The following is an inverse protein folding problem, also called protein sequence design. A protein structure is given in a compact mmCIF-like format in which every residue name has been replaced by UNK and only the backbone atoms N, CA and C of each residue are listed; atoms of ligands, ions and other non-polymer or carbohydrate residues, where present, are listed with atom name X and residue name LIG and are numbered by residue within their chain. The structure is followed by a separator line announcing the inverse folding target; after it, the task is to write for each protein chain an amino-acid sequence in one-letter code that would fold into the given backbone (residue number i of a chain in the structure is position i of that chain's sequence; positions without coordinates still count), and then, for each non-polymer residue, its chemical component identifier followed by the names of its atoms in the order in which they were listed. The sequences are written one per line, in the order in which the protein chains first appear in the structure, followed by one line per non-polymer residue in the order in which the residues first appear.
data_IF_000229640335
#
_entry.id   IF_000229640335
#
_cell.length_a   1.000
_cell.length_b   1.000
_cell.length_c   1.000
_cell.angle_alpha   90.00
_cell.angle_beta   90.00
_cell.angle_gamma   90.00
#
_symmetry.space_group_name_H-M   'P 1'
#
loop_
_entity.id
_entity.type
_entity.pdbx_description
1 polymer ?
#
# COMPACT_ATOMS: atom_id res chain seq x y z
N UNK A 1 -11.09 -9.39 3.97
CA UNK A 1 -9.87 -9.76 4.29
C UNK A 1 -10.17 -11.47 4.82
N UNK A 2 -9.29 -12.10 4.55
CA UNK A 2 -8.87 -13.32 4.64
C UNK A 2 -8.16 -13.51 4.59
N UNK A 3 -8.19 -15.05 5.88
CA UNK A 3 -7.52 -15.80 6.73
C UNK A 3 -7.07 -17.21 6.28
N UNK A 4 -5.75 -17.69 5.85
CA UNK A 4 -5.35 -18.53 5.38
C UNK A 4 -4.14 -19.41 5.81
N UNK A 5 -3.99 -20.73 6.06
CA UNK A 5 -3.00 -21.24 6.76
C UNK A 5 -2.18 -21.42 5.60
N UNK A 6 -0.53 -21.62 5.99
CA UNK A 6 0.75 -21.49 5.65
C UNK A 6 0.92 -22.71 4.47
N UNK A 7 0.23 -23.91 4.49
CA UNK A 7 0.14 -24.79 3.77
C UNK A 7 -0.57 -24.36 2.36
N UNK A 8 -2.08 -24.07 2.89
CA UNK A 8 -2.86 -23.68 1.72
C UNK A 8 -2.14 -22.45 0.50
N UNK A 9 -1.41 -21.40 1.28
CA UNK A 9 -1.17 -20.34 0.53
C UNK A 9 0.43 -20.50 0.16
N UNK A 10 1.25 -22.04 0.50
CA UNK A 10 2.39 -22.47 -0.58
C UNK A 10 1.37 -22.86 -1.40
N UNK A 11 1.10 -23.23 -1.52
CA UNK A 11 0.20 -24.72 -2.44
C UNK A 11 -0.69 -23.27 -3.85
N UNK A 12 -1.14 -22.53 -3.31
CA UNK A 12 -2.11 -21.31 -4.18
C UNK A 12 -1.38 -20.06 -3.99
N UNK A 13 0.03 -20.09 -4.21
CA UNK A 13 0.98 -18.62 -4.03
C UNK A 13 0.40 -17.37 -5.18
N UNK A 14 0.40 -17.73 -6.30
CA UNK A 14 -0.83 -16.96 -7.15
C UNK A 14 -1.93 -16.34 -6.89
N UNK A 15 -2.65 -17.02 -6.66
CA UNK A 15 -4.21 -16.84 -6.31
C UNK A 15 -4.09 -15.81 -5.17
N UNK A 16 -3.16 -16.23 -4.34
CA UNK A 16 -3.07 -15.07 -3.14
C UNK A 16 -2.39 -14.21 -3.46
N UNK A 17 -1.42 -13.51 -3.87
CA UNK A 17 -0.56 -12.94 -5.15
C UNK A 17 -2.02 -11.57 -5.13
N UNK A 18 -2.49 -12.68 -6.41
CA UNK A 18 -3.70 -11.51 -6.89
C UNK A 18 -4.61 -11.37 -5.95
N UNK A 19 -5.12 -11.90 -5.24
CA UNK A 19 -6.18 -11.56 -3.86
C UNK A 19 -5.45 -10.30 -3.34
N UNK A 20 -4.35 -10.28 -3.16
CA UNK A 20 -3.28 -9.63 -1.94
C UNK A 20 -2.92 -8.18 -2.76
N UNK A 21 -3.43 -7.92 -4.32
CA UNK A 21 -3.27 -6.97 -4.90
C UNK A 21 -4.69 -6.11 -4.83
N UNK A 22 -6.08 -6.84 -4.32
CA UNK A 22 -6.97 -5.95 -4.23
C UNK A 22 -7.45 -6.20 -2.68
N UNK A 23 -7.03 -7.46 -1.50
CA UNK A 23 -6.93 -6.64 0.04
C UNK A 23 -6.07 -7.89 0.67
N UNK A 24 -5.80 -7.37 1.81
CA UNK A 24 -4.88 -7.97 2.56
C UNK A 24 -5.50 -9.78 3.04
N UNK A 25 -4.42 -10.31 3.16
CA UNK A 25 -4.57 -11.46 2.93
C UNK A 25 -3.55 -12.26 4.43
N UNK A 26 -4.16 -12.32 5.55
CA UNK A 26 -3.33 -13.20 6.69
C UNK A 26 -3.10 -14.53 6.54
N UNK A 27 -1.87 -14.87 6.69
CA UNK A 27 -1.25 -16.06 6.72
C UNK A 27 -0.81 -16.62 8.16
N UNK A 28 -1.59 -17.75 8.32
CA UNK A 28 -1.68 -18.35 9.95
C UNK A 28 -1.06 -19.49 9.91
N UNK A 29 -0.55 -19.64 10.94
CA UNK A 29 0.56 -21.17 11.24
C UNK A 29 0.16 -21.56 12.65
N UNK A 30 -0.38 -22.87 12.72
CA UNK A 30 -0.56 -23.64 13.84
C UNK A 30 -2.01 -23.32 14.61
N UNK A 31 -3.11 -22.66 13.85
CA UNK A 31 -4.16 -21.48 14.70
C UNK A 31 -4.05 -20.24 14.85
N UNK A 32 -2.38 -19.83 14.89
CA UNK A 32 -2.04 -18.63 15.07
C UNK A 32 -1.84 -17.61 13.80
N UNK A 33 -2.17 -16.66 14.06
CA UNK A 33 -2.13 -15.05 12.88
C UNK A 33 -0.56 -14.63 12.60
N UNK A 34 0.27 -15.06 11.84
CA UNK A 34 1.62 -14.77 11.95
C UNK A 34 2.29 -13.50 11.00
N UNK A 35 1.51 -13.27 9.50
CA UNK A 35 2.23 -12.81 8.80
C UNK A 35 1.08 -11.84 8.14
N UNK A 36 1.07 -11.23 7.31
CA UNK A 36 0.13 -10.38 6.30
C UNK A 36 0.62 -9.91 4.82
N UNK A 37 -0.10 -10.69 3.91
CA UNK A 37 0.14 -10.28 2.83
C UNK A 37 -0.42 -9.20 1.71
N UNK A 38 -0.04 -8.29 1.20
CA UNK A 38 -0.84 -7.00 1.13
C UNK A 38 0.11 -6.81 -0.67
N UNK A 39 -0.12 -5.74 -0.86
CA UNK A 39 0.25 -5.29 -2.07
C UNK A 39 1.43 -4.22 -1.85
N UNK A 40 2.53 -3.47 -2.41
CA UNK A 40 3.47 -2.94 -2.15
C UNK A 40 3.24 -1.60 -2.17
N UNK A 41 2.02 -1.09 -2.59
CA UNK A 41 1.38 0.26 -2.90
C UNK A 41 0.42 0.03 -1.20
N UNK A 42 0.12 -0.81 -0.86
CA UNK A 42 -0.70 -0.41 0.65
C UNK A 42 0.43 -0.50 1.95
N UNK A 43 1.03 -1.69 1.68
CA UNK A 43 2.76 -1.13 2.50
C UNK A 43 3.18 0.10 2.23
N UNK A 44 3.28 0.77 1.61
CA UNK A 44 3.85 2.03 1.59
C UNK A 44 3.39 2.95 2.37
N UNK A 45 1.58 2.89 2.05
CA UNK A 45 0.57 3.66 2.87
C UNK A 45 0.56 3.70 4.33
N UNK A 46 0.74 2.36 4.28
CA UNK A 46 0.60 1.96 6.06
C UNK A 46 2.13 2.58 6.77
N UNK A 47 3.06 2.31 6.20
CA UNK A 47 4.67 2.66 6.61
C UNK A 47 4.23 4.33 6.57
N UNK A 48 4.04 5.39 5.11
CA UNK A 48 3.90 6.68 5.57
C UNK A 48 2.80 7.20 6.66
N UNK A 49 2.25 6.25 7.08
CA UNK A 49 0.98 7.00 7.87
C UNK A 49 2.11 6.24 9.70
N UNK A 50 2.44 5.27 9.52
CA UNK A 50 3.50 4.92 10.47
C UNK A 50 4.80 5.77 11.03
N UNK A 51 5.22 6.22 10.01
CA UNK A 51 6.48 6.92 10.20
C UNK A 51 5.99 8.70 10.18
N UNK A 52 4.47 8.86 10.82
CA UNK A 52 4.15 9.99 10.45
C UNK A 52 4.20 11.44 9.24
N UNK A 53 5.06 10.59 8.34
CA UNK A 53 4.96 11.06 7.31
C UNK A 53 3.60 11.42 6.25
N UNK A 54 2.47 11.62 6.77
CA UNK A 54 1.48 12.04 6.47
C UNK A 54 1.18 13.29 5.24
N UNK A 55 1.84 12.74 3.71
CA UNK A 55 1.92 13.88 3.18
C UNK A 55 0.22 14.03 2.90
N UNK A 56 -0.05 15.17 3.26
CA UNK A 56 -1.35 15.99 3.06
C UNK A 56 -0.92 16.16 1.56
N UNK A 57 -2.04 16.61 0.81
CA UNK A 57 -2.58 17.58 -0.36
C UNK A 57 -1.94 18.73 -0.64
N UNK A 58 -0.87 19.22 0.37
CA UNK A 58 -0.15 20.10 -0.19
C UNK A 58 0.87 19.87 -0.82
N UNK A 59 1.27 19.04 -1.56
CA UNK A 59 2.65 18.90 -2.19
C UNK A 59 1.80 18.93 -4.18
N UNK A 60 0.32 19.78 -4.14
CA UNK A 60 0.26 20.17 -5.68
C UNK A 60 1.25 21.48 -5.69
N UNK A 61 1.70 21.06 -6.80
CA UNK A 61 2.88 22.39 -7.12
C UNK A 61 1.72 23.88 -7.42
N UNK A 62 2.65 24.82 -6.70
CA UNK A 62 2.23 26.36 -6.78
C UNK A 62 1.82 26.58 -8.57
N UNK A 63 0.72 27.10 -8.45
CA UNK A 63 0.53 27.50 -10.47
C UNK A 63 1.56 28.44 -10.36
N UNK A 64 2.12 27.75 -11.65
CA UNK A 64 3.17 28.52 -12.18
C UNK A 64 3.08 29.99 -12.78
N UNK A 65 3.27 30.89 -11.81
CA UNK A 65 3.16 32.51 -12.16
C UNK A 65 3.35 33.18 -13.62
N UNK A 66 2.29 32.72 -14.14
CA UNK A 66 2.31 33.61 -15.53
C UNK A 66 3.20 34.90 -15.88
N UNK A 67 4.11 34.66 -16.12
CA UNK A 67 5.10 36.19 -16.94
C UNK A 67 5.00 36.98 -17.52
N UNK A 68 4.38 38.35 -16.60
CA UNK A 68 4.18 39.53 -16.71
C UNK A 68 5.37 40.62 -16.92
N UNK A 69 6.03 39.99 -18.24
CA UNK A 69 6.55 40.80 -18.89
C UNK A 69 6.22 42.09 -19.52
N UNK A 70 5.84 42.96 -18.96
CA UNK A 70 5.07 44.38 -20.02
C UNK A 70 7.05 45.39 -19.84
N UNK A 71 6.71 45.18 -21.40
CA UNK A 71 8.18 45.90 -21.69
C UNK A 71 7.71 47.44 -21.79
N UNK A 72 9.33 48.02 -21.55
CA UNK A 72 9.22 49.48 -21.63
C UNK A 72 10.62 49.73 -22.65
#
# INVERSE_FOLDING_TARGET
MSVVSSVEFQRNLGVYQDKALAEPVIISKNGRERLVLLSVDEYQRLKAHRDGTSAGPENAAPPALQSTAHFS
#
